data_IF_427613245448
#
_entry.id   IF_427613245448
#
_cell.length_a   1.000
_cell.length_b   1.000
_cell.length_c   1.000
_cell.angle_alpha   90.00
_cell.angle_beta   90.00
_cell.angle_gamma   90.00
#
_symmetry.space_group_name_H-M   'P 1'
#
loop_
_entity.id
_entity.type
_entity.pdbx_description
1 polymer ?
#
# COMPACT_ATOMS: atom_id res chain seq x y z
N UNK A 1 5.41 11.41 9.38
CA UNK A 1 4.20 10.66 10.62
C UNK A 1 5.30 9.45 11.13
N UNK A 2 4.41 9.20 12.64
CA UNK A 2 4.83 7.86 13.28
C UNK A 2 4.20 6.80 13.23
N UNK A 3 4.45 6.01 12.99
CA UNK A 3 3.84 4.73 12.23
C UNK A 3 2.54 3.97 12.50
N UNK A 4 2.34 4.37 14.20
CA UNK A 4 0.92 3.81 14.21
C UNK A 4 -0.18 4.51 13.49
N UNK A 5 -0.16 6.16 13.52
CA UNK A 5 -1.00 6.97 12.12
C UNK A 5 -0.76 6.64 10.85
N UNK A 6 0.32 6.08 10.38
CA UNK A 6 0.78 5.23 8.76
C UNK A 6 -0.13 4.07 8.41
N UNK A 7 -0.17 3.59 9.78
CA UNK A 7 -1.10 2.06 9.69
C UNK A 7 -2.41 2.74 9.17
N UNK A 8 -2.98 3.63 10.45
CA UNK A 8 -4.62 3.73 10.23
C UNK A 8 -4.65 4.73 8.81
N UNK A 9 -3.72 5.59 8.44
CA UNK A 9 -3.88 6.30 6.97
C UNK A 9 -3.76 5.03 5.78
N UNK A 10 -3.20 4.25 5.83
CA UNK A 10 -3.08 3.42 4.80
C UNK A 10 -4.18 1.94 4.86
N UNK A 11 -4.75 2.04 5.96
CA UNK A 11 -5.66 0.66 5.82
C UNK A 11 -6.94 1.41 5.50
N UNK A 12 -7.03 3.06 5.72
CA UNK A 12 -8.17 3.80 5.33
C UNK A 12 -8.30 3.87 3.72
N UNK A 13 -6.81 4.43 3.79
CA UNK A 13 -6.80 4.13 1.93
C UNK A 13 -6.90 3.17 1.45
N UNK A 14 -6.61 1.99 1.58
CA UNK A 14 -7.10 0.95 0.80
C UNK A 14 -8.33 0.32 1.11
N UNK A 15 -9.13 0.53 2.05
CA UNK A 15 -10.71 0.25 2.28
C UNK A 15 -11.38 1.04 1.21
N UNK A 16 -10.58 2.41 1.13
CA UNK A 16 -11.72 3.22 0.28
C UNK A 16 -11.60 3.58 -1.36
N UNK A 17 -10.25 3.17 -1.62
CA UNK A 17 -9.47 3.16 -2.58
C UNK A 17 -8.86 1.22 -3.48
N UNK A 18 -8.65 0.54 -3.37
CA UNK A 18 -8.40 -0.31 -3.20
C UNK A 18 -6.86 -0.15 -3.19
N UNK A 19 -5.78 -1.20 -3.35
CA UNK A 19 -4.21 -0.90 -3.26
C UNK A 19 -3.63 -0.67 -4.60
N UNK A 20 -4.24 -0.81 -5.99
CA UNK A 20 -3.85 -0.73 -7.37
C UNK A 20 -5.23 -0.34 -8.39
N UNK A 21 -5.22 0.34 -8.87
CA UNK A 21 -5.97 0.92 -10.27
C UNK A 21 -5.48 -0.47 -11.11
N UNK A 22 -5.38 -1.44 -11.33
CA UNK A 22 -4.69 -2.44 -12.21
C UNK A 22 -5.22 -3.60 -12.25
N UNK A 23 -5.97 -3.86 -10.85
CA UNK A 23 -6.31 -5.49 -10.84
C UNK A 23 -8.24 -4.57 -10.61
N UNK A 24 -9.22 -5.46 -10.42
CA UNK A 24 -10.10 -5.08 -9.95
C UNK A 24 -10.07 -5.16 -8.39
N UNK A 25 -10.61 -4.29 -7.62
CA UNK A 25 -10.99 -4.20 -6.08
C UNK A 25 -10.89 -5.58 -5.51
N UNK A 26 -9.80 -5.75 -4.77
CA UNK A 26 -9.93 -7.81 -3.88
C UNK A 26 -10.68 -7.25 -3.29
N UNK A 27 -11.73 -8.28 -3.23
CA UNK A 27 -12.60 -8.87 -1.80
C UNK A 27 -11.56 -8.91 -0.46
N UNK A 28 -10.70 -9.47 -0.51
CA UNK A 28 -9.98 -9.29 1.22
C UNK A 28 -9.76 -8.12 1.34
N UNK A 29 -9.78 -7.35 0.62
CA UNK A 29 -9.60 -5.60 1.33
C UNK A 29 -10.69 -5.07 1.94
N UNK A 30 -11.90 -5.88 1.90
CA UNK A 30 -13.05 -5.63 2.50
C UNK A 30 -12.61 -5.57 4.07
N UNK A 31 -12.17 -6.66 4.17
CA UNK A 31 -11.84 -6.44 5.51
C UNK A 31 -11.54 -5.45 6.45
N UNK A 32 -11.02 -4.15 5.87
CA UNK A 32 -10.47 -3.26 5.97
C UNK A 32 -11.49 -1.97 6.52
N UNK A 33 -12.56 -2.03 5.36
CA UNK A 33 -13.67 -1.65 5.86
C UNK A 33 -14.83 -2.29 6.90
N UNK A 34 -14.70 -3.62 6.51
CA UNK A 34 -15.65 -3.94 7.99
C UNK A 34 -14.93 -4.61 9.34
N UNK A 35 -13.59 -4.43 9.95
CA UNK A 35 -12.83 -4.61 10.65
C UNK A 35 -11.58 -3.62 11.16
N UNK A 36 -12.07 -2.33 10.57
CA UNK A 36 -10.91 -1.22 10.81
C UNK A 36 -10.70 -1.05 11.82
N UNK A 37 -11.52 -1.06 13.19
CA UNK A 37 -10.81 -1.08 14.16
C UNK A 37 -10.00 -2.15 15.08
N UNK A 38 -9.57 -3.45 14.14
CA UNK A 38 -9.14 -4.46 14.74
C UNK A 38 -7.62 -4.74 13.45
N UNK A 39 -8.36 -4.48 12.37
CA UNK A 39 -7.01 -4.42 11.42
C UNK A 39 -5.06 -3.76 11.75
N UNK A 40 -5.73 -2.44 12.13
CA UNK A 40 -4.22 -2.20 12.91
C UNK A 40 -3.27 -3.28 13.66
N UNK A 41 -4.16 -3.73 14.36
CA UNK A 41 -3.16 -4.48 15.50
C UNK A 41 -2.39 -5.95 15.02
N UNK A 42 -2.79 -5.84 13.23
CA UNK A 42 -2.20 -6.86 12.74
C UNK A 42 -1.29 -6.30 11.95
N UNK A 43 -0.84 -5.17 11.42
CA UNK A 43 0.59 -4.27 11.12
C UNK A 43 0.77 -4.04 12.10
N UNK A 44 0.60 -3.60 13.07
CA UNK A 44 1.22 -3.58 14.64
C UNK A 44 2.40 -4.40 14.80
N UNK A 45 1.46 -5.63 14.45
CA UNK A 45 2.23 -7.25 15.40
C UNK A 45 3.39 -7.31 14.01
N UNK A 46 3.44 -7.11 12.88
CA UNK A 46 3.69 -7.04 12.35
C UNK A 46 4.99 -6.19 12.33
N UNK A 47 4.95 -4.89 12.37
CA UNK A 47 6.10 -4.22 12.56
C UNK A 47 6.91 -4.28 13.62
N UNK A 48 6.22 -4.66 15.02
CA UNK A 48 7.34 -5.04 16.15
C UNK A 48 7.92 -6.44 16.01
N UNK A 49 7.84 -7.23 15.57
CA UNK A 49 8.49 -8.31 15.03
C UNK A 49 8.46 -8.97 13.65
N UNK A 50 8.86 -7.43 12.46
CA UNK A 50 9.20 -8.19 11.28
C UNK A 50 9.56 -9.20 10.74
N UNK A 51 10.90 -9.31 11.38
CA UNK A 51 11.62 -10.46 11.07
C UNK A 51 10.94 -12.26 11.11
N UNK A 52 10.34 -11.80 12.78
CA UNK A 52 9.55 -13.42 12.87
C UNK A 52 8.53 -13.99 11.51
N UNK A 53 7.56 -12.68 11.57
CA UNK A 53 6.50 -12.62 10.89
C UNK A 53 6.77 -12.44 8.97
N UNK A 54 8.08 -12.31 8.83
CA UNK A 54 8.37 -12.56 7.56
C UNK A 54 8.64 -13.90 7.09
N UNK A 55 9.79 -14.64 8.40
CA UNK A 55 10.01 -15.73 7.91
C UNK A 55 8.87 -16.65 8.41
N UNK A 56 7.70 -16.61 8.95
CA UNK A 56 6.79 -17.00 9.15
C UNK A 56 5.74 -17.23 8.27
N UNK A 57 5.57 -15.91 7.85
CA UNK A 57 4.49 -15.44 6.94
C UNK A 57 4.73 -14.56 5.80
N UNK A 58 5.50 -14.82 5.29
CA UNK A 58 6.71 -14.06 4.29
C UNK A 58 4.94 -13.59 3.02
N UNK A 59 5.07 -12.49 2.87
CA UNK A 59 4.02 -12.07 1.78
C UNK A 59 3.72 -12.69 0.34
N UNK A 60 2.89 -13.30 0.43
CA UNK A 60 2.34 -13.82 -0.90
C UNK A 60 1.85 -12.70 -2.10
N UNK A 61 2.61 -12.93 -3.19
CA UNK A 61 2.26 -12.58 -4.43
C UNK A 61 1.51 -13.36 -5.74
N UNK A 62 0.67 -12.74 -6.47
CA UNK A 62 0.41 -13.02 -7.73
C UNK A 62 0.66 -12.31 -8.76
N UNK A 63 1.58 -12.60 -9.11
CA UNK A 63 2.35 -12.57 -10.66
C UNK A 63 1.38 -12.76 -11.89
N UNK A 64 0.80 -11.85 -12.64
CA UNK A 64 0.24 -12.16 -13.82
C UNK A 64 0.85 -10.88 -14.86
N UNK A 65 0.03 -11.31 -15.90
CA UNK A 65 -0.22 -10.82 -17.12
C UNK A 65 -1.77 -9.94 -17.29
N UNK A 66 -0.92 -8.21 -17.35
CA UNK A 66 -2.28 -7.04 -17.36
C UNK A 66 -2.24 -6.68 -18.43
N UNK A 67 -3.17 -6.21 -19.36
CA UNK A 67 -2.91 -5.34 -20.71
C UNK A 67 -2.81 -4.16 -20.28
N UNK A 68 -2.16 -3.30 -21.53
CA UNK A 68 -1.60 -2.77 -22.11
C UNK A 68 -2.29 -2.22 -23.41
N UNK A 69 -3.35 -1.37 -23.36
CA UNK A 69 -3.77 -1.47 -24.53
C UNK A 69 -4.55 -2.76 -25.19
N UNK A 70 -4.33 -2.34 -26.46
CA UNK A 70 -5.05 -3.41 -27.51
C UNK A 70 -4.07 -5.18 -27.77
N UNK A 71 -2.73 -4.54 -28.12
CA UNK A 71 -1.89 -5.86 -28.24
C UNK A 71 -1.07 -6.45 -27.14
N UNK A 72 -1.07 -4.82 -26.10
CA UNK A 72 0.43 -5.12 -25.16
C UNK A 72 -0.14 -5.65 -23.63
N UNK A 73 1.35 -5.88 -23.30
CA UNK A 73 0.98 -6.38 -21.58
C UNK A 73 1.78 -6.41 -20.62
N UNK A 74 1.87 -6.42 -19.99
CA UNK A 74 2.89 -5.98 -18.45
C UNK A 74 2.90 -6.89 -17.70
N UNK A 75 4.01 -6.85 -17.03
CA UNK A 75 3.95 -7.77 -15.90
C UNK A 75 3.13 -6.66 -14.41
N UNK A 76 2.66 -7.54 -13.94
CA UNK A 76 2.67 -6.85 -12.48
C UNK A 76 2.15 -8.05 -11.68
N UNK A 77 2.32 -7.51 -10.24
CA UNK A 77 2.08 -8.59 -8.87
C UNK A 77 1.45 -7.81 -7.94
N UNK A 78 0.69 -8.35 -7.56
CA UNK A 78 -0.49 -8.51 -6.88
C UNK A 78 -0.30 -8.53 -5.11
N UNK A 79 0.03 -8.18 -4.30
CA UNK A 79 -0.05 -8.12 -3.00
C UNK A 79 -0.56 -8.70 -2.07
N UNK A 80 -0.34 -9.88 -1.10
CA UNK A 80 -1.23 -10.22 -0.19
C UNK A 80 -2.00 -8.31 0.53
N UNK A 81 -3.29 -8.52 0.88
CA UNK A 81 -3.88 -7.31 1.70
C UNK A 81 -3.11 -6.75 2.28
N UNK A 82 -2.77 -7.55 3.59
CA UNK A 82 -1.75 -7.00 5.01
C UNK A 82 -0.13 -6.80 4.84
N UNK A 83 0.36 -7.45 3.89
CA UNK A 83 1.62 -6.99 3.42
C UNK A 83 1.59 -5.94 2.83
N UNK A 84 0.80 -5.56 1.76
CA UNK A 84 0.45 -4.25 1.08
C UNK A 84 0.07 -3.03 1.76
N UNK A 85 -0.50 -3.17 2.58
CA UNK A 85 -1.38 -2.52 3.78
C UNK A 85 0.21 -1.84 4.40
N UNK A 86 0.69 -2.78 5.19
CA UNK A 86 1.61 -2.34 5.74
C UNK A 86 2.84 -1.60 5.25
N UNK A 87 3.26 -2.27 4.12
CA UNK A 87 3.99 -1.54 3.30
C UNK A 87 3.36 -0.17 2.56
N UNK A 88 2.35 0.59 2.29
CA UNK A 88 1.53 1.75 2.13
C UNK A 88 2.39 2.42 3.74
N UNK A 89 1.80 1.69 5.06
CA UNK A 89 2.40 2.35 5.76
C UNK A 89 3.46 2.41 6.14
N UNK A 90 4.59 2.02 5.96
CA UNK A 90 6.34 2.46 6.03
C UNK A 90 6.55 3.31 5.06
N UNK A 91 6.12 3.61 3.70
CA UNK A 91 5.87 4.74 2.95
C UNK A 91 4.96 5.97 3.78
N UNK A 92 4.16 5.67 3.82
CA UNK A 92 3.16 7.04 4.59
C UNK A 92 4.20 7.51 6.04
N UNK A 93 4.88 6.85 6.33
CA UNK A 93 5.87 7.48 7.51
C UNK A 93 6.89 8.15 7.21
N UNK A 94 7.34 7.99 6.01
CA UNK A 94 8.27 8.69 5.40
C UNK A 94 8.39 9.43 4.47
N UNK A 95 6.61 9.73 4.36
CA UNK A 95 5.98 10.56 2.83
C UNK A 95 6.57 12.11 2.91
N UNK A 96 6.46 12.48 4.13
CA UNK A 96 7.14 14.11 4.12
C UNK A 96 8.84 14.54 3.46
N UNK A 97 9.65 13.27 4.28
CA UNK A 97 11.13 13.42 3.76
C UNK A 97 10.83 12.59 1.84
N UNK A 98 10.06 11.98 1.49
CA UNK A 98 9.84 11.79 -0.12
C UNK A 98 9.26 13.21 -0.48
N UNK A 99 8.26 13.58 -0.17
CA UNK A 99 7.87 15.11 -0.41
C UNK A 99 9.43 16.28 -0.66
N UNK A 100 10.59 15.84 0.19
CA UNK A 100 10.99 17.26 0.35
C UNK A 100 12.25 16.75 -0.40
N UNK A 101 11.98 15.60 -1.23
CA UNK A 101 13.29 15.36 -1.97
C UNK A 101 12.47 15.42 -4.15
N UNK A 102 10.81 15.44 -3.46
CA UNK A 102 10.56 15.42 -5.16
C UNK A 102 10.39 17.45 -5.88
N UNK A 103 10.86 17.63 -7.39
CA UNK A 103 10.78 18.43 -7.68
C UNK A 103 9.22 19.51 -7.01
N UNK A 104 9.42 20.59 -6.59
CA UNK A 104 8.54 21.27 -6.82
C UNK A 104 7.13 21.16 -7.72
N UNK A 105 5.77 21.76 -7.31
CA UNK A 105 4.84 21.75 -7.83
C UNK A 105 4.95 22.67 -8.96
N UNK A 106 5.47 23.96 -8.28
CA UNK A 106 5.75 25.53 -8.63
C UNK A 106 6.00 25.20 -10.47
N UNK A 107 7.23 24.25 -10.33
CA UNK A 107 8.09 24.29 -11.60
C UNK A 107 7.16 23.83 -13.21
N UNK A 108 6.09 22.65 -12.71
CA UNK A 108 5.09 22.63 -13.53
C UNK A 108 5.70 21.09 -14.54
N UNK A 109 6.27 20.38 -13.85
CA UNK A 109 7.59 19.58 -14.80
C UNK A 109 7.19 17.63 -14.51
N UNK A 110 6.05 17.67 -12.95
CA UNK A 110 6.14 16.28 -12.35
C UNK A 110 4.58 16.33 -12.24
N UNK A 111 3.57 15.56 -12.78
CA UNK A 111 1.96 15.56 -12.45
C UNK A 111 1.83 13.92 -11.95
N UNK A 112 1.85 13.57 -10.86
CA UNK A 112 1.69 12.81 -9.99
C UNK A 112 1.36 12.72 -8.58
N UNK A 113 0.45 12.05 -8.30
CA UNK A 113 0.02 12.32 -6.95
C UNK A 113 1.01 12.88 -5.41
N UNK A 114 0.35 13.19 -4.72
CA UNK A 114 1.45 14.17 -3.73
C UNK A 114 0.62 13.05 -2.39
N UNK A 115 1.88 13.89 -1.61
CA UNK A 115 1.44 13.63 -0.02
C UNK A 115 1.12 14.27 0.50
N UNK A 116 -0.31 15.19 1.26
CA UNK A 116 -0.18 16.10 2.02
C UNK A 116 -1.87 16.37 2.72
#
# INVERSE_FOLDING_TARGET
MNIERAIDAALRNVARHGDTDIFPFPFENLVFSDRLADAPAVLETIHKDFQRWLSSYPPETIPTLTQVGYTGFRWATLIDPFWNAYYLALVVSIAEQIEAQRIPQSDGVVFSYRFN
#
